data_IF_494523850439
#
_entry.id   IF_494523850439
#
_cell.length_a   1.000
_cell.length_b   1.000
_cell.length_c   1.000
_cell.angle_alpha   90.00
_cell.angle_beta   90.00
_cell.angle_gamma   90.00
#
_symmetry.space_group_name_H-M   'P 1'
#
loop_
_entity.id
_entity.type
_entity.pdbx_description
1 polymer ?
#
# COMPACT_ATOMS: atom_id res chain seq x y z
N UNK A 1 -8.77 -2.38 22.04
CA UNK A 1 -7.56 -2.62 20.61
C UNK A 1 -6.86 -3.60 21.40
N UNK A 2 -5.77 -4.52 20.65
CA UNK A 2 -4.71 -4.96 20.63
C UNK A 2 -3.68 -4.57 19.91
N UNK A 3 -2.18 -4.55 20.61
CA UNK A 3 -1.59 -4.61 21.44
C UNK A 3 -2.01 -3.93 22.64
N UNK A 4 -1.93 -4.13 23.63
CA UNK A 4 -2.05 -3.15 24.67
C UNK A 4 -0.56 -2.07 24.75
N UNK A 5 -0.61 -0.80 25.14
CA UNK A 5 0.35 -0.12 25.06
C UNK A 5 1.49 -0.40 25.65
N UNK A 6 1.53 -1.18 26.90
CA UNK A 6 2.45 -1.68 27.63
C UNK A 6 3.29 -2.81 26.51
N UNK A 7 2.70 -3.75 25.60
CA UNK A 7 3.06 -4.53 24.76
C UNK A 7 3.74 -3.97 23.54
N UNK A 8 3.07 -2.70 23.06
CA UNK A 8 3.72 -1.97 22.04
C UNK A 8 5.02 -1.95 22.57
N UNK A 9 5.29 -1.23 23.71
CA UNK A 9 6.79 -0.64 24.39
C UNK A 9 7.57 -2.27 24.28
N UNK A 10 6.94 -2.84 24.50
CA UNK A 10 7.92 -4.36 24.03
C UNK A 10 7.80 -4.77 22.85
N UNK A 11 7.12 -4.81 22.32
CA UNK A 11 7.50 -4.93 20.69
C UNK A 11 8.57 -3.93 20.15
N UNK A 12 8.76 -2.41 20.45
CA UNK A 12 9.85 -1.73 19.87
C UNK A 12 11.36 -2.35 19.40
N UNK A 13 11.55 -3.38 20.18
CA UNK A 13 12.47 -4.18 20.05
C UNK A 13 13.17 -4.86 19.15
N UNK A 14 11.78 -5.00 18.00
CA UNK A 14 11.74 -6.24 16.90
C UNK A 14 11.53 -5.31 15.71
N UNK A 15 11.13 -3.89 16.19
CA UNK A 15 10.64 -2.93 14.56
C UNK A 15 10.27 -1.88 15.14
N UNK A 16 9.56 -0.73 14.03
CA UNK A 16 9.82 0.88 14.23
C UNK A 16 8.06 0.88 13.97
N UNK A 17 7.38 -0.21 13.20
CA UNK A 17 5.97 -0.30 12.63
C UNK A 17 5.74 -1.10 13.76
N UNK A 18 4.58 -1.17 14.40
CA UNK A 18 3.70 -1.54 15.31
C UNK A 18 2.27 -1.64 14.90
N UNK A 19 1.60 -2.67 14.64
CA UNK A 19 0.03 -2.92 14.18
C UNK A 19 -0.60 -2.82 15.67
N UNK A 20 -1.63 -1.92 15.28
CA UNK A 20 -2.35 -2.02 16.58
C UNK A 20 -4.24 -2.03 16.00
N UNK A 21 -4.55 -3.16 16.28
CA UNK A 21 -5.90 -3.13 15.18
C UNK A 21 -6.56 -3.47 16.56
N UNK A 22 -8.55 -3.87 15.68
CA UNK A 22 -9.37 -4.80 16.76
C UNK A 22 -10.46 -4.90 15.71
N UNK A 23 -10.16 -6.35 15.83
CA UNK A 23 -11.28 -7.14 15.20
C UNK A 23 -12.87 -6.86 15.69
N UNK A 24 -13.52 -6.61 14.20
CA UNK A 24 -15.36 -6.37 14.63
C UNK A 24 -15.61 -7.28 13.65
N UNK A 25 -17.46 -7.69 14.38
CA UNK A 25 -17.81 -8.27 13.80
C UNK A 25 -18.71 -7.84 12.58
N UNK A 26 -18.61 -8.18 11.47
CA UNK A 26 -18.98 -7.11 10.16
C UNK A 26 -19.76 -7.94 8.79
N UNK A 27 -20.53 -9.15 9.72
CA UNK A 27 -21.36 -10.12 8.69
C UNK A 27 -22.29 -9.35 7.64
N UNK A 28 -22.43 -8.39 7.77
CA UNK A 28 -23.71 -7.25 7.34
C UNK A 28 -22.81 -6.76 5.85
N UNK A 29 -21.64 -6.57 6.33
CA UNK A 29 -20.33 -5.92 5.32
C UNK A 29 -20.08 -6.56 4.34
N UNK A 30 -20.16 -6.36 2.78
CA UNK A 30 -18.92 -6.77 1.60
C UNK A 30 -18.14 -5.99 1.43
N UNK A 31 -17.13 -6.64 1.20
CA UNK A 31 -15.45 -5.30 0.57
C UNK A 31 -16.22 -4.27 0.37
N UNK A 32 -16.79 -4.28 -1.01
CA UNK A 32 -17.07 -3.17 -1.78
C UNK A 32 -18.13 -2.49 -0.63
N UNK A 33 -19.02 -2.87 0.39
CA UNK A 33 -19.90 -1.98 0.84
C UNK A 33 -19.04 -1.36 2.19
N UNK A 34 -18.09 -2.22 2.81
CA UNK A 34 -17.01 -1.40 3.22
C UNK A 34 -16.65 -0.50 2.94
N UNK A 35 -15.55 -0.96 1.90
CA UNK A 35 -15.19 -0.05 1.21
C UNK A 35 -15.55 1.30 0.82
N UNK A 36 -16.96 1.65 0.12
CA UNK A 36 -17.84 2.91 0.00
C UNK A 36 -18.56 3.89 1.71
N UNK A 37 -17.92 3.17 2.70
CA UNK A 37 -18.18 3.65 3.82
C UNK A 37 -16.76 4.19 4.22
N UNK A 38 -15.96 3.54 3.82
CA UNK A 38 -14.31 4.15 4.15
C UNK A 38 -14.08 5.36 3.49
N UNK A 39 -14.04 5.03 2.09
CA UNK A 39 -13.71 6.43 1.05
C UNK A 39 -14.65 7.46 1.19
N UNK A 40 -15.83 7.91 1.95
CA UNK A 40 -16.32 9.07 1.79
C UNK A 40 -15.70 10.18 2.03
N UNK A 41 -14.67 9.83 3.38
CA UNK A 41 -13.92 10.75 4.49
C UNK A 41 -12.55 10.45 3.90
N UNK A 42 -11.75 10.05 3.35
CA UNK A 42 -10.65 9.45 3.25
C UNK A 42 -10.05 9.63 1.59
N UNK A 43 -9.18 10.73 2.02
CA UNK A 43 -8.25 10.56 0.39
C UNK A 43 -7.75 9.42 0.48
N UNK A 44 -6.92 9.02 -1.74
CA UNK A 44 -6.43 7.49 -1.58
C UNK A 44 -7.00 6.73 -1.03
N UNK A 45 -8.53 6.22 -0.85
CA UNK A 45 -8.83 5.13 -0.30
C UNK A 45 -8.89 4.07 -1.87
N UNK A 46 -8.54 2.98 -1.21
CA UNK A 46 -8.03 1.53 -2.33
C UNK A 46 -8.83 0.43 -1.62
N UNK A 47 -9.07 -0.55 -2.72
CA UNK A 47 -10.04 -1.89 -2.26
C UNK A 47 -9.00 -3.03 -3.05
N UNK A 48 -8.19 -3.77 -2.58
CA UNK A 48 -7.77 -4.92 -3.42
C UNK A 48 -8.88 -5.81 -2.53
N UNK A 49 -9.03 -6.99 -4.06
CA UNK A 49 -9.59 -8.28 -3.63
C UNK A 49 -8.94 -9.25 -4.88
N UNK A 50 -8.83 -10.22 -4.51
CA UNK A 50 -8.08 -11.74 -5.03
C UNK A 50 -8.92 -12.23 -5.45
N UNK A 51 -9.05 -12.86 -6.62
CA UNK A 51 -9.68 -14.18 -6.97
C UNK A 51 -8.95 -15.32 -7.40
N UNK A 52 -8.97 -16.05 -6.57
CA UNK A 52 -8.26 -17.66 -6.74
C UNK A 52 -8.65 -18.21 -7.78
N UNK A 53 -9.04 -18.77 -8.91
CA UNK A 53 -9.36 -19.50 -10.14
C UNK A 53 -10.78 -19.50 -10.63
N UNK A 54 -10.94 -18.16 -10.64
CA UNK A 54 -11.86 -16.95 -11.84
C UNK A 54 -13.46 -16.97 -10.56
N UNK A 55 -13.50 -17.87 -9.56
CA UNK A 55 -14.75 -17.79 -8.77
C UNK A 55 -15.10 -18.45 -7.64
N UNK A 56 -13.67 -18.23 -6.93
CA UNK A 56 -13.50 -17.65 -5.39
C UNK A 56 -12.59 -16.81 -5.03
N UNK A 57 -13.68 -15.85 -4.55
CA UNK A 57 -12.66 -14.68 -4.25
C UNK A 57 -11.62 -15.23 -2.41
N UNK A 58 -10.55 -14.72 -2.31
CA UNK A 58 -9.36 -14.73 -1.35
C UNK A 58 -10.12 -14.61 0.05
N UNK A 59 -9.33 -15.18 0.80
CA UNK A 59 -10.14 -15.32 2.28
C UNK A 59 -9.89 -13.76 2.50
N UNK A 60 -9.10 -12.70 2.01
CA UNK A 60 -9.11 -11.66 2.40
C UNK A 60 -8.97 -10.38 1.65
N UNK A 61 -9.69 -9.10 1.94
CA UNK A 61 -9.92 -8.09 1.03
C UNK A 61 -9.09 -7.21 1.84
N UNK A 62 -8.31 -5.99 1.47
CA UNK A 62 -7.53 -4.85 1.84
C UNK A 62 -8.30 -3.80 1.37
N UNK A 63 -8.44 -2.96 2.47
CA UNK A 63 -9.05 -1.65 2.03
C UNK A 63 -8.60 -0.47 3.30
N UNK A 64 -7.76 0.08 2.47
CA UNK A 64 -7.36 1.82 3.36
C UNK A 64 -7.30 2.84 2.49
N UNK A 65 -6.84 3.82 3.30
CA UNK A 65 -7.35 5.33 2.40
C UNK A 65 -6.49 6.18 3.89
N UNK A 66 -5.94 7.59 3.57
CA UNK A 66 -5.23 8.38 3.91
C UNK A 66 -3.66 8.13 4.00
N UNK A 67 -2.96 7.46 3.09
CA UNK A 67 -1.29 7.81 3.13
C UNK A 67 -0.78 9.13 3.61
N UNK A 68 0.24 8.18 4.56
CA UNK A 68 0.73 9.57 5.18
C UNK A 68 1.91 9.63 4.17
N UNK A 69 2.67 9.16 3.35
CA UNK A 69 4.25 9.45 2.24
C UNK A 69 3.28 8.88 0.77
N UNK A 70 3.58 10.32 -0.07
CA UNK A 70 3.34 9.43 -0.94
C UNK A 70 4.83 9.88 -2.19
N UNK A 71 4.77 8.80 -2.81
CA UNK A 71 6.44 9.24 -3.74
C UNK A 71 5.70 8.71 -5.01
N UNK A 72 6.40 9.64 -5.85
CA UNK A 72 5.80 9.59 -7.39
C UNK A 72 6.96 9.79 -8.34
N UNK A 73 6.89 9.18 -9.44
CA UNK A 73 8.22 9.82 -10.50
C UNK A 73 7.11 9.78 -11.59
N UNK A 74 7.55 10.90 -12.30
CA UNK A 74 7.28 10.99 -14.14
C UNK A 74 8.64 11.66 -14.72
N UNK A 75 8.88 11.26 -16.09
CA UNK A 75 9.78 12.36 -17.14
C UNK A 75 11.39 12.65 -16.31
N UNK A 76 11.66 11.47 -15.40
CA UNK A 76 12.98 11.31 -15.17
C UNK A 76 13.26 11.70 -13.93
N UNK A 77 11.54 12.50 -12.91
CA UNK A 77 11.99 12.84 -11.89
C UNK A 77 10.79 12.39 -10.72
N UNK A 78 11.87 12.35 -9.46
CA UNK A 78 13.12 12.89 -9.22
C UNK A 78 14.09 11.90 -9.49
N UNK A 79 15.53 12.19 -9.68
CA UNK A 79 16.27 10.95 -10.19
C UNK A 79 16.45 9.95 -9.18
N UNK A 80 17.17 8.78 -9.93
CA UNK A 80 17.59 7.76 -8.93
C UNK A 80 16.28 7.19 -7.79
N UNK A 81 14.91 7.01 -8.58
CA UNK A 81 13.61 7.12 -7.69
C UNK A 81 13.53 5.79 -7.51
N UNK A 82 14.21 4.83 -7.61
CA UNK A 82 14.22 3.27 -7.22
C UNK A 82 15.05 3.13 -6.27
N UNK A 83 16.16 3.20 -6.19
CA UNK A 83 16.73 3.66 -4.91
C UNK A 83 16.54 4.47 -3.83
N UNK A 84 15.99 5.71 -4.45
CA UNK A 84 15.39 6.79 -3.13
C UNK A 84 14.17 5.64 -2.66
N UNK A 85 13.35 5.05 -3.39
CA UNK A 85 12.33 4.21 -2.82
C UNK A 85 12.38 3.12 -2.18
N UNK A 86 13.82 2.23 -2.66
CA UNK A 86 13.87 1.28 -1.50
C UNK A 86 14.89 1.75 -0.03
N UNK A 87 15.37 3.35 -0.65
CA UNK A 87 16.12 4.03 0.89
C UNK A 87 14.56 4.38 1.97
N UNK A 88 13.39 4.64 1.63
CA UNK A 88 12.17 5.10 1.66
C UNK A 88 11.56 3.61 2.06
N UNK A 89 11.60 2.45 1.66
CA UNK A 89 10.94 1.28 2.25
C UNK A 89 12.34 0.59 3.28
N UNK A 90 13.28 1.07 3.55
CA UNK A 90 14.08 0.49 4.35
C UNK A 90 14.07 1.17 5.85
N UNK A 91 13.50 2.25 5.73
CA UNK A 91 13.26 2.97 7.20
C UNK A 91 12.29 2.41 7.86
N UNK A 92 10.88 1.56 7.11
CA UNK A 92 9.77 0.87 8.13
C UNK A 92 10.13 -1.01 8.46
N UNK A 93 10.63 -0.96 9.66
CA UNK A 93 10.33 -2.24 10.37
C UNK A 93 9.37 -2.69 10.87
N UNK A 94 8.29 -3.43 10.00
CA UNK A 94 6.75 -3.97 10.43
C UNK A 94 7.03 -5.14 11.35
N UNK A 95 6.35 -5.38 12.17
CA UNK A 95 6.22 -6.32 13.61
C UNK A 95 5.49 -7.06 13.11
N UNK A 96 5.59 -8.86 13.14
CA UNK A 96 4.62 -9.63 12.47
C UNK A 96 4.08 -9.62 14.17
N UNK A 97 2.98 -9.49 14.11
CA UNK A 97 2.00 -10.60 14.69
C UNK A 97 1.05 -11.52 14.27
N UNK A 98 1.23 -12.63 15.47
CA UNK A 98 0.01 -13.72 14.93
C UNK A 98 -0.85 -13.60 14.27
N UNK A 99 -1.71 -14.04 13.80
CA UNK A 99 -3.15 -14.30 13.54
C UNK A 99 -3.49 -12.79 12.83
N UNK A 100 -2.62 -12.14 12.38
CA UNK A 100 -3.05 -10.81 11.24
C UNK A 100 -2.78 -11.65 9.95
N UNK A 101 -4.30 -10.78 9.13
CA UNK A 101 -3.87 -10.60 7.54
C UNK A 101 -2.40 -10.81 7.33
N UNK A 102 -2.12 -11.13 5.70
CA UNK A 102 -0.60 -10.76 5.28
C UNK A 102 -0.30 -9.84 4.59
N UNK A 103 -1.11 -9.08 4.89
CA UNK A 103 -1.49 -7.08 4.59
C UNK A 103 -1.73 -6.53 5.93
N UNK A 104 -1.16 -5.58 6.36
CA UNK A 104 -1.22 -5.07 7.84
C UNK A 104 -0.73 -3.61 7.64
N UNK A 105 -0.70 -3.27 6.02
CA UNK A 105 0.03 -1.37 6.33
C UNK A 105 1.30 -1.64 5.18
N UNK A 106 1.70 -0.79 4.45
CA UNK A 106 2.78 -0.24 3.90
C UNK A 106 2.40 0.66 2.56
N UNK A 107 3.23 0.51 1.25
CA UNK A 107 3.08 0.79 0.17
C UNK A 107 1.90 0.06 -0.72
N UNK A 108 1.29 0.90 -1.23
CA UNK A 108 -0.12 0.33 -2.17
C UNK A 108 0.17 1.81 -3.54
N UNK A 109 0.19 1.33 -4.50
CA UNK A 109 0.52 2.12 -5.56
C UNK A 109 0.38 1.35 -7.14
N UNK A 110 1.06 1.52 -8.26
CA UNK A 110 1.28 1.15 -9.33
C UNK A 110 3.03 2.15 -10.33
N UNK A 111 3.19 0.90 -10.53
CA UNK A 111 4.28 1.26 -11.52
C UNK A 111 3.85 1.55 -13.14
N UNK A 112 3.79 2.21 -13.78
CA UNK A 112 3.48 2.67 -15.00
C UNK A 112 4.45 1.62 -16.49
N UNK A 113 4.06 1.65 -17.40
CA UNK A 113 4.82 0.93 -18.33
C UNK A 113 6.25 1.67 -18.75
N UNK A 114 6.26 2.88 -18.36
CA UNK A 114 7.27 3.60 -18.88
C UNK A 114 8.28 3.73 -18.04
N UNK A 115 7.87 3.17 -16.73
CA UNK A 115 9.25 2.86 -15.69
C UNK A 115 10.21 2.27 -16.67
N UNK A 116 9.85 0.79 -17.73
CA UNK A 116 10.88 0.19 -18.25
C UNK A 116 12.43 1.48 -18.28
N UNK A 117 12.02 2.16 -19.08
CA UNK A 117 12.67 3.15 -19.26
C UNK A 117 13.84 3.88 -17.76
N UNK A 118 14.04 3.21 -16.72
CA UNK A 118 15.33 3.28 -16.01
C UNK A 118 15.62 2.39 -15.56
N UNK A 119 15.00 1.06 -16.69
CA UNK A 119 16.20 0.18 -16.22
C UNK A 119 16.58 -0.33 -17.72
N UNK A 120 16.44 0.49 -18.87
CA UNK A 120 16.35 0.03 -20.64
C UNK A 120 16.60 0.94 -21.07
N UNK A 121 17.53 1.31 -21.77
CA UNK A 121 17.69 2.43 -22.89
C UNK A 121 16.63 2.03 -24.24
N UNK A 122 15.50 3.01 -23.99
CA UNK A 122 14.61 2.72 -25.13
C UNK A 122 14.17 4.11 -25.56
N UNK A 123 13.94 4.53 -26.72
CA UNK A 123 14.09 5.70 -27.28
C UNK A 123 12.26 6.17 -26.66
N UNK A 124 11.93 7.06 -26.53
CA UNK A 124 10.65 7.72 -26.37
C UNK A 124 10.69 8.86 -27.75
N UNK A 125 9.43 7.68 -28.06
CA UNK A 125 9.21 7.47 -29.81
C UNK A 125 7.28 8.07 -29.40
N UNK A 126 6.76 7.79 -28.38
CA UNK A 126 5.29 7.86 -27.93
C UNK A 126 4.96 9.23 -27.42
N UNK A 127 3.75 9.22 -27.90
CA UNK A 127 3.39 10.34 -27.35
C UNK A 127 2.61 10.16 -26.36
N UNK A 128 2.98 11.23 -24.91
CA UNK A 128 1.89 11.37 -23.92
C UNK A 128 0.96 12.04 -23.91
N UNK A 129 -0.38 10.83 -23.90
CA UNK A 129 -1.76 11.62 -24.44
C UNK A 129 -2.61 11.32 -22.84
N UNK A 130 -2.46 10.25 -22.07
CA UNK A 130 -2.86 10.27 -20.99
C UNK A 130 -2.25 11.15 -19.45
N UNK A 131 -1.07 11.35 -19.84
CA UNK A 131 -0.63 12.71 -18.95
C UNK A 131 -0.43 11.77 -17.53
N UNK A 132 -0.22 10.64 -17.44
CA UNK A 132 0.29 9.90 -16.05
C UNK A 132 1.42 10.05 -15.49
N UNK A 133 1.35 9.98 -14.21
CA UNK A 133 2.60 9.89 -13.24
C UNK A 133 3.18 8.40 -13.81
N UNK A 134 4.71 7.73 -14.29
CA UNK A 134 5.25 6.78 -14.21
C UNK A 134 5.61 6.11 -13.37
N UNK A 135 5.11 6.49 -12.33
CA UNK A 135 5.14 5.84 -10.63
C UNK A 135 4.24 6.61 -9.94
N UNK A 136 3.24 6.24 -9.06
CA UNK A 136 2.93 6.99 -7.86
C UNK A 136 2.91 5.58 -6.69
N UNK A 137 3.74 5.52 -5.96
CA UNK A 137 3.61 4.66 -4.35
C UNK A 137 2.88 5.47 -3.45
N UNK A 138 1.87 5.11 -2.22
CA UNK A 138 1.41 5.25 -1.18
C UNK A 138 1.88 4.40 -0.30
N UNK A 139 2.00 4.77 0.71
CA UNK A 139 2.85 4.36 2.28
C UNK A 139 0.94 4.81 3.31
N UNK A 140 0.52 3.84 3.64
CA UNK A 140 -0.35 3.78 4.96
C UNK A 140 0.16 2.55 5.79
N UNK A 141 -0.58 3.09 7.26
CA UNK A 141 -0.09 2.63 8.38
C UNK A 141 -1.27 2.02 8.99
#
# INVERSE_FOLDING_TARGET
MQPSLEEVKKLQAQGNIIPVYKSVIADFLTPVSAFLKLEKDRSYAFLLESVEGGERIARYSFLGGDPFLIKRYRNGQPPDFIENLRSTMARFHSVSLPNLPPFTGGAVGYFGYDMVRTIEDIPNTGTDDLGFDDAVLMFYK
#
